data_IF_653204294106
#
_entry.id   IF_653204294106
#
_cell.length_a   1.000
_cell.length_b   1.000
_cell.length_c   1.000
_cell.angle_alpha   90.00
_cell.angle_beta   90.00
_cell.angle_gamma   90.00
#
_symmetry.space_group_name_H-M   'P 1'
#
loop_
_entity.id
_entity.type
_entity.pdbx_description
1 polymer ?
#
# COMPACT_ATOMS: atom_id res chain seq x y z
N UNK A 1 1.67 -0.05 -12.59
CA UNK A 1 1.20 0.62 -13.53
C UNK A 1 0.08 2.05 -14.24
N UNK A 2 -0.45 1.65 -13.61
CA UNK A 2 -1.92 2.70 -13.50
C UNK A 2 -2.04 3.87 -12.89
N UNK A 3 -1.07 3.75 -11.36
CA UNK A 3 -0.64 4.93 -10.83
C UNK A 3 0.09 5.67 -11.50
N UNK A 4 1.04 4.88 -12.36
CA UNK A 4 2.53 5.31 -13.34
C UNK A 4 1.53 6.63 -14.36
N UNK A 5 0.81 5.99 -14.73
CA UNK A 5 0.50 6.47 -16.15
C UNK A 5 -0.87 8.05 -15.85
N UNK A 6 -0.98 7.65 -14.56
CA UNK A 6 -1.73 8.89 -13.97
C UNK A 6 -1.14 10.14 -13.26
N UNK A 7 0.03 9.96 -13.17
CA UNK A 7 1.06 10.77 -12.91
C UNK A 7 1.42 10.70 -11.24
N UNK A 8 1.77 9.58 -10.94
CA UNK A 8 2.22 9.21 -9.54
C UNK A 8 3.37 8.29 -10.11
N UNK A 9 4.42 9.13 -9.35
CA UNK A 9 5.92 8.89 -9.74
C UNK A 9 7.08 8.98 -8.61
N UNK A 10 7.89 8.20 -8.54
CA UNK A 10 9.17 8.43 -7.91
C UNK A 10 8.61 8.59 -6.44
N UNK A 11 7.66 7.57 -6.21
CA UNK A 11 7.40 7.68 -4.46
C UNK A 11 7.17 6.28 -3.59
N UNK A 12 6.67 5.75 -2.93
CA UNK A 12 6.71 5.01 -1.94
C UNK A 12 5.55 4.30 -1.11
N UNK A 13 5.16 2.58 -1.09
CA UNK A 13 4.06 2.40 -0.49
C UNK A 13 4.66 1.81 0.90
N UNK A 14 3.88 2.02 1.92
CA UNK A 14 4.16 0.89 3.01
C UNK A 14 2.49 0.17 2.86
N UNK A 15 3.57 -1.13 2.97
CA UNK A 15 2.81 -2.76 2.93
C UNK A 15 2.23 -3.30 4.30
N UNK A 16 1.38 -3.54 5.28
CA UNK A 16 0.98 -4.03 6.61
C UNK A 16 -0.13 -5.19 6.00
N UNK A 17 -1.34 -5.33 7.04
CA UNK A 17 -2.24 -5.93 6.96
C UNK A 17 -1.68 -7.46 8.03
N UNK A 18 -2.75 -8.17 7.56
CA UNK A 18 -2.12 -9.50 8.13
C UNK A 18 -0.96 -10.28 7.32
N UNK A 19 -0.79 -10.19 5.98
CA UNK A 19 -0.24 -10.41 5.04
C UNK A 19 1.43 -10.21 5.56
N UNK A 20 1.89 -9.15 6.15
CA UNK A 20 3.39 -9.32 6.87
C UNK A 20 3.34 -9.98 8.23
N UNK A 21 2.00 -10.83 8.54
CA UNK A 21 2.18 -11.34 9.83
C UNK A 21 2.41 -12.35 9.67
N UNK A 22 3.07 -13.41 10.61
CA UNK A 22 3.02 -14.60 10.79
C UNK A 22 1.54 -15.55 11.71
N UNK A 23 0.61 -14.88 11.52
CA UNK A 23 -0.90 -14.96 11.44
C UNK A 23 -1.19 -16.47 11.52
N UNK A 24 -0.79 -17.48 10.69
CA UNK A 24 -1.05 -19.02 10.67
C UNK A 24 -0.62 -19.65 11.95
N UNK A 25 0.57 -19.15 11.94
CA UNK A 25 1.40 -19.57 13.09
C UNK A 25 0.66 -19.59 14.57
N UNK A 26 0.57 -18.16 14.73
CA UNK A 26 -0.14 -17.56 16.04
C UNK A 26 -1.08 -18.04 15.96
N UNK A 27 -2.53 -17.87 15.01
CA UNK A 27 -4.15 -18.09 15.48
C UNK A 27 -4.33 -18.98 14.29
N UNK A 28 -3.64 -19.65 13.79
CA UNK A 28 -4.19 -21.17 12.86
C UNK A 28 -5.44 -20.60 12.03
N UNK A 29 -4.78 -19.48 11.23
CA UNK A 29 -5.68 -18.85 10.53
C UNK A 29 -4.93 -18.48 9.72
N UNK A 30 -5.38 -18.29 8.42
CA UNK A 30 -4.32 -17.82 7.12
C UNK A 30 -4.36 -15.91 7.13
N UNK A 31 -3.66 -15.35 6.75
CA UNK A 31 -3.34 -13.88 6.05
C UNK A 31 -4.90 -13.72 5.01
N UNK A 32 -5.29 -12.83 5.95
CA UNK A 32 -6.43 -12.72 4.56
C UNK A 32 -6.98 -10.83 4.29
N UNK A 33 -6.18 -10.17 4.87
CA UNK A 33 -5.87 -8.78 4.64
C UNK A 33 -4.86 -8.27 4.11
N UNK A 34 -4.48 -6.95 3.66
CA UNK A 34 -3.45 -6.50 3.22
C UNK A 34 -3.68 -4.60 3.04
N UNK A 35 -3.20 -3.83 4.17
CA UNK A 35 -2.98 -2.82 4.26
C UNK A 35 -2.12 -2.11 3.27
N UNK A 36 -2.61 -0.69 2.53
CA UNK A 36 -1.26 -0.17 1.53
C UNK A 36 -1.37 1.26 1.91
N UNK A 37 -0.45 1.75 2.19
CA UNK A 37 0.08 3.22 2.35
C UNK A 37 0.68 4.15 1.32
N UNK A 38 0.29 4.66 0.51
CA UNK A 38 0.95 5.57 -0.44
C UNK A 38 1.35 6.78 -0.37
N UNK A 39 2.82 6.72 -0.23
CA UNK A 39 2.72 8.52 -0.22
C UNK A 39 3.09 9.04 -1.53
N UNK A 40 2.06 10.30 -1.37
CA UNK A 40 2.32 11.04 -2.79
C UNK A 40 2.73 12.30 -2.67
N UNK A 41 3.09 13.13 -3.57
CA UNK A 41 2.87 14.34 -3.69
C UNK A 41 2.32 15.20 -4.75
N UNK A 42 1.56 15.03 -4.95
CA UNK A 42 0.37 15.18 -6.08
C UNK A 42 -0.22 16.71 -6.63
N UNK A 43 0.36 17.16 -7.58
CA UNK A 43 0.04 18.81 -8.01
C UNK A 43 -1.91 18.42 -8.12
N UNK A 44 -2.41 19.71 -7.87
CA UNK A 44 -3.79 20.05 -7.78
C UNK A 44 -4.08 19.56 -9.09
N UNK A 45 -3.74 19.38 -10.60
CA UNK A 45 -4.07 18.99 -12.25
C UNK A 45 -4.37 17.68 -11.72
N UNK A 46 -3.25 16.45 -11.29
CA UNK A 46 -3.21 14.98 -10.90
C UNK A 46 -4.31 14.67 -9.88
N UNK A 47 -4.18 15.39 -8.88
CA UNK A 47 -5.72 15.36 -8.07
C UNK A 47 -7.36 15.54 -9.07
N UNK A 48 -7.00 16.56 -9.49
CA UNK A 48 -8.47 16.46 -10.01
C UNK A 48 -8.91 15.28 -11.45
N UNK A 49 -7.88 14.59 -12.26
CA UNK A 49 -7.57 13.47 -13.09
C UNK A 49 -7.77 12.54 -12.03
N UNK A 50 -7.24 12.52 -11.37
CA UNK A 50 -7.18 10.84 -11.19
C UNK A 50 -8.40 10.26 -10.08
N UNK A 51 -9.08 11.30 -9.42
CA UNK A 51 -10.78 11.22 -9.34
C UNK A 51 -12.10 10.57 -9.95
N UNK A 52 -11.28 10.86 -11.20
CA UNK A 52 -12.43 10.18 -12.39
C UNK A 52 -11.67 8.77 -13.20
N UNK A 53 -10.36 9.05 -13.60
CA UNK A 53 -9.95 7.88 -14.40
C UNK A 53 -9.31 6.98 -13.89
N UNK A 54 -9.08 6.80 -12.22
CA UNK A 54 -8.59 5.78 -11.05
C UNK A 54 -9.26 6.27 -10.02
N UNK A 55 -10.26 5.89 -9.10
CA UNK A 55 -11.19 6.44 -8.51
C UNK A 55 -10.75 5.06 -7.36
N UNK A 56 -10.57 3.98 -7.81
CA UNK A 56 -10.48 3.56 -7.27
C UNK A 56 -8.71 3.22 -5.85
N UNK A 57 -7.83 4.44 -6.58
CA UNK A 57 -6.25 4.84 -5.59
C UNK A 57 -6.78 5.68 -4.84
N UNK A 58 -8.00 6.48 -5.23
CA UNK A 58 -7.80 7.56 -3.44
C UNK A 58 -9.47 7.16 -3.04
N UNK A 59 -9.91 6.15 -2.92
CA UNK A 59 -10.96 5.76 -2.43
C UNK A 59 -10.88 4.60 -1.90
N UNK A 60 -10.49 4.15 -0.60
CA UNK A 60 -10.21 2.98 0.40
C UNK A 60 -11.59 1.76 0.20
N UNK A 61 -12.96 2.25 0.27
CA UNK A 61 -13.82 1.31 0.11
C UNK A 61 -13.78 1.14 -1.72
N UNK A 62 -13.58 1.76 -2.61
CA UNK A 62 -13.51 1.34 -4.25
C UNK A 62 -12.31 0.15 -4.29
N UNK A 63 -11.15 0.32 -3.53
CA UNK A 63 -10.35 -0.40 -3.30
C UNK A 63 -10.16 -1.42 -2.66
N UNK A 64 -10.95 -1.59 -1.75
CA UNK A 64 -10.95 -2.97 -0.80
C UNK A 64 -12.25 -3.60 -1.89
N UNK A 65 -12.92 -3.31 -2.55
CA UNK A 65 -14.28 -3.72 -2.86
C UNK A 65 -13.44 -4.90 -4.46
N UNK A 66 -12.69 -4.27 -5.26
CA UNK A 66 -12.06 -4.04 -6.18
C UNK A 66 -10.87 -5.33 -6.48
N UNK A 67 -10.09 -4.86 -5.42
CA UNK A 67 -8.50 -5.60 -5.21
C UNK A 67 -8.40 -6.31 -3.42
N UNK A 68 -9.58 -6.31 -2.70
CA UNK A 68 -9.29 -6.77 -1.77
C UNK A 68 -8.03 -5.75 -0.58
N UNK A 69 -8.19 -4.84 -1.40
CA UNK A 69 -6.75 -3.92 -0.39
C UNK A 69 -7.45 -3.11 0.34
N UNK A 70 -7.10 -2.62 1.65
CA UNK A 70 -7.33 -1.53 2.27
C UNK A 70 -6.17 -0.10 1.96
N UNK A 71 -6.51 0.49 1.25
CA UNK A 71 -5.72 1.32 0.21
C UNK A 71 -5.82 3.26 0.94
N UNK A 72 -4.71 3.48 0.84
CA UNK A 72 -4.48 4.69 1.80
C UNK A 72 -3.71 5.96 1.14
N UNK A 73 -4.15 7.20 0.75
CA UNK A 73 -2.85 8.18 0.66
C UNK A 73 -2.44 9.09 1.55
N UNK A 74 -1.43 9.14 1.48
CA UNK A 74 -0.67 10.33 2.51
C UNK A 74 -0.01 11.21 1.61
N UNK A 75 -0.34 12.58 1.59
CA UNK A 75 0.20 14.14 1.08
C UNK A 75 1.26 14.08 1.85
N UNK A 76 2.80 13.75 1.25
CA UNK A 76 3.54 14.22 1.47
C UNK A 76 3.85 15.94 1.12
N UNK A 77 3.46 16.55 0.32
CA UNK A 77 3.37 18.05 0.22
C UNK A 77 3.55 19.10 1.02
N UNK A 78 3.32 18.49 2.18
CA UNK A 78 2.76 19.54 3.14
C UNK A 78 3.83 18.60 4.27
N UNK A 79 4.43 19.77 4.61
CA UNK A 79 5.74 19.20 5.91
C UNK A 79 5.24 18.86 6.74
N UNK A 80 4.02 19.60 7.78
CA UNK A 80 3.00 19.31 8.64
C UNK A 80 2.79 18.21 9.01
N UNK A 81 1.55 18.17 7.29
CA UNK A 81 1.13 16.81 7.33
C UNK A 81 1.48 15.69 6.86
N UNK A 82 2.98 15.42 6.61
CA UNK A 82 3.75 14.70 6.33
C UNK A 82 3.94 14.41 7.72
N UNK A 83 4.40 14.78 8.59
CA UNK A 83 5.19 15.02 10.02
C UNK A 83 3.82 13.68 10.41
N UNK A 84 2.38 14.29 10.90
CA UNK A 84 1.75 14.31 11.77
C UNK A 84 0.95 12.73 11.14
N UNK A 85 1.06 12.53 9.24
CA UNK A 85 0.66 11.33 8.89
C UNK A 85 1.20 10.48 9.23
N UNK A 86 2.69 10.91 9.18
CA UNK A 86 3.55 9.58 9.38
C UNK A 86 3.95 9.02 10.75
N UNK A 87 3.64 9.90 11.24
CA UNK A 87 3.85 9.14 12.88
C UNK A 87 2.63 8.45 13.00
N UNK A 88 1.64 8.94 12.69
CA UNK A 88 0.19 8.27 13.07
C UNK A 88 -0.04 6.48 12.33
N UNK A 89 0.59 6.65 10.90
CA UNK A 89 0.43 5.27 10.50
C UNK A 89 1.88 4.40 11.18
N UNK A 90 2.90 5.09 11.44
CA UNK A 90 4.11 4.27 11.46
C UNK A 90 3.60 3.75 13.28
N UNK A 91 2.82 4.53 14.01
CA UNK A 91 2.17 3.99 15.34
C UNK A 91 1.41 3.04 14.82
N UNK A 92 0.49 3.05 13.79
CA UNK A 92 -0.50 2.11 13.35
C UNK A 92 -0.11 0.57 13.13
N UNK A 93 0.82 0.78 11.84
CA UNK A 93 1.55 -0.67 11.61
C UNK A 93 2.63 -1.10 12.16
N UNK A 94 3.16 -0.60 13.68
CA UNK A 94 4.03 -1.04 14.42
C UNK A 94 3.70 -2.47 15.36
N UNK A 95 2.53 -2.37 15.22
CA UNK A 95 2.35 -3.57 15.77
C UNK A 95 0.71 -4.23 15.53
N UNK A 96 0.50 -5.44 16.07
CA UNK A 96 -0.88 -6.36 15.68
C UNK A 96 -1.92 -5.56 16.73
N UNK A 97 -2.93 -6.34 16.92
CA UNK A 97 -4.21 -5.70 17.52
C UNK A 97 -4.03 -6.27 19.15
N UNK A 98 -2.73 -7.26 19.14
CA UNK A 98 -2.12 -7.57 20.66
C UNK A 98 -0.82 -6.71 21.27
N UNK A 99 -0.62 -6.10 20.39
CA UNK A 99 0.52 -5.19 20.86
C UNK A 99 2.28 -5.92 20.57
N UNK A 100 1.64 -6.81 19.88
CA UNK A 100 3.47 -7.73 19.37
C UNK A 100 3.41 -6.79 18.40
N UNK A 101 4.73 -6.50 18.60
CA UNK A 101 5.57 -5.28 17.45
C UNK A 101 6.10 -6.40 16.19
N UNK A 102 5.46 -5.70 15.18
CA UNK A 102 5.73 -6.08 13.98
C UNK A 102 6.50 -4.96 12.98
N UNK A 103 6.81 -5.83 12.15
CA UNK A 103 7.69 -4.89 10.89
C UNK A 103 6.51 -4.12 9.71
N UNK A 104 6.57 -3.46 8.89
CA UNK A 104 6.13 -2.98 7.24
C UNK A 104 6.89 -3.31 6.25
N UNK A 105 6.20 -3.73 5.60
CA UNK A 105 7.15 -3.48 3.86
C UNK A 105 6.92 -2.54 3.42
N UNK A 106 8.50 -1.40 3.00
CA UNK A 106 8.44 -0.36 2.10
C UNK A 106 8.75 -0.95 0.79
N UNK A 107 8.14 -0.25 -0.30
CA UNK A 107 8.60 -0.59 -1.42
C UNK A 107 8.62 0.49 -1.89
N UNK A 108 8.81 0.44 -3.24
CA UNK A 108 9.12 1.85 -4.12
C UNK A 108 7.93 1.68 -5.44
N UNK A 109 7.41 2.58 -5.75
CA UNK A 109 6.05 2.66 -6.83
C UNK A 109 7.25 2.07 -8.08
N UNK A 110 7.25 1.13 -8.24
CA UNK A 110 7.83 0.71 -9.58
C UNK A 110 7.08 1.77 -10.98
N UNK A 111 7.99 2.17 -12.14
CA UNK A 111 7.70 2.37 -13.23
C UNK A 111 7.36 1.69 -14.57
N UNK A 112 7.42 0.31 -14.40
CA UNK A 112 6.57 -0.57 -15.04
C UNK A 112 6.50 -1.83 -14.21
N UNK A 113 5.91 -2.97 -15.45
CA UNK A 113 5.52 -3.68 -14.16
C UNK A 113 6.94 -5.45 -14.71
N UNK A 114 7.94 -5.27 -14.58
CA UNK A 114 9.06 -6.00 -14.74
C UNK A 114 8.97 -6.73 -13.45
N UNK A 115 9.28 -5.64 -12.09
CA UNK A 115 9.22 -6.58 -11.16
C UNK A 115 8.44 -7.43 -10.58
N UNK A 116 7.20 -7.17 -11.21
CA UNK A 116 5.97 -7.83 -11.08
C UNK A 116 5.72 -9.06 -11.59
N UNK A 117 6.12 -9.17 -13.01
CA UNK A 117 6.18 -10.33 -13.79
C UNK A 117 7.54 -10.96 -13.13
N UNK A 118 8.40 -10.38 -12.48
CA UNK A 118 9.71 -11.56 -12.12
C UNK A 118 9.28 -11.67 -10.80
N UNK A 119 8.41 -11.23 -9.66
CA UNK A 119 7.42 -12.38 -8.26
C UNK A 119 7.10 -13.41 -9.11
N UNK A 120 6.04 -12.93 -10.37
CA UNK A 120 5.08 -13.68 -10.56
C UNK A 120 5.59 -15.38 -11.37
N UNK A 121 7.00 -15.03 -12.20
CA UNK A 121 7.85 -15.95 -12.56
C UNK A 121 7.89 -16.71 -11.06
N UNK A 122 8.90 -16.23 -10.13
CA UNK A 122 9.33 -16.69 -9.10
C UNK A 122 8.27 -17.75 -8.34
N UNK A 123 7.08 -17.25 -8.17
CA UNK A 123 5.90 -17.93 -7.54
C UNK A 123 5.49 -19.01 -8.59
N UNK A 124 5.99 -19.01 -9.54
CA UNK A 124 5.02 -20.05 -10.29
C UNK A 124 6.35 -21.29 -10.38
N UNK A 125 7.75 -20.60 -10.30
CA UNK A 125 8.85 -22.22 -9.95
C UNK A 125 8.59 -22.15 -8.52
N UNK A 126 8.17 -21.97 -7.81
CA UNK A 126 7.72 -22.57 -6.21
C UNK A 126 6.48 -24.11 -6.89
N UNK A 127 7.20 -25.10 -6.68
CA UNK A 127 5.91 -26.26 -6.82
C UNK A 127 5.35 -26.47 -6.06
N UNK A 128 4.33 -25.90 -4.96
CA UNK A 128 3.35 -25.33 -4.79
C UNK A 128 2.30 -26.24 -5.09
#
# INVERSE_FOLDING_TARGET
MEAYTHGIYNTIQWIDGSFVEDKLKRENVEPNDIDVVTFVNMPQPVQQAILVAFPDFVNCIASKQKYHVDHYIIDISTPTAAVRNTQYWLQLFSHNRYGVWKGMLEIPLYQDNTKDLMAMDFLNSLSL
#
